data_IF_477354221108
#
_entry.id   IF_477354221108
#
_cell.length_a   1.000
_cell.length_b   1.000
_cell.length_c   1.000
_cell.angle_alpha   90.00
_cell.angle_beta   90.00
_cell.angle_gamma   90.00
#
_symmetry.space_group_name_H-M   'P 1'
#
loop_
_entity.id
_entity.type
_entity.pdbx_description
1 polymer ?
#
# COMPACT_ATOMS: atom_id res chain seq x y z
N UNK A 1 3.30 -21.26 29.26
CA UNK A 1 3.84 -19.71 28.88
C UNK A 1 3.26 -19.45 27.30
N UNK A 2 3.12 -18.24 27.40
CA UNK A 2 2.10 -17.99 26.36
C UNK A 2 3.57 -18.06 25.06
N UNK A 3 3.11 -18.11 24.19
CA UNK A 3 3.79 -18.17 22.46
C UNK A 3 4.29 -17.23 22.57
N UNK A 4 5.58 -16.65 22.14
CA UNK A 4 6.36 -15.82 21.68
C UNK A 4 6.17 -15.53 20.32
N UNK A 5 6.37 -14.63 19.87
CA UNK A 5 5.86 -14.29 18.34
C UNK A 5 7.34 -13.07 18.08
N UNK A 6 7.85 -13.06 16.81
CA UNK A 6 8.80 -12.02 16.67
C UNK A 6 8.05 -11.26 15.21
N UNK A 7 8.24 -9.97 14.68
CA UNK A 7 7.60 -9.65 13.61
C UNK A 7 8.68 -8.47 12.77
N UNK A 8 9.03 -8.67 11.84
CA UNK A 8 10.46 -8.15 11.62
C UNK A 8 9.77 -6.87 10.12
N UNK A 9 10.03 -5.53 10.20
CA UNK A 9 9.87 -4.76 9.21
C UNK A 9 10.89 -3.83 9.02
N UNK A 10 11.25 -2.95 8.03
CA UNK A 10 12.15 -1.98 7.84
C UNK A 10 12.12 -0.70 8.19
N UNK A 11 10.77 0.42 8.29
CA UNK A 11 9.99 1.64 9.15
C UNK A 11 8.71 1.30 9.01
N UNK A 12 8.01 2.45 9.72
CA UNK A 12 6.73 2.43 10.13
C UNK A 12 6.27 3.88 9.38
N UNK A 13 6.79 4.10 8.00
CA UNK A 13 6.09 5.29 7.16
C UNK A 13 4.56 4.83 6.31
N UNK A 14 3.85 5.52 6.10
CA UNK A 14 2.75 5.35 5.91
C UNK A 14 2.89 4.57 4.27
N UNK A 15 1.73 3.67 3.95
CA UNK A 15 2.06 2.26 3.42
C UNK A 15 0.93 1.37 3.54
N UNK A 16 0.70 0.82 2.24
CA UNK A 16 -0.72 -0.53 3.16
C UNK A 16 0.13 -1.49 3.60
N UNK A 17 1.03 -2.04 3.29
CA UNK A 17 2.02 -3.06 4.47
C UNK A 17 2.15 -2.68 5.59
N UNK A 18 2.47 -1.42 6.36
CA UNK A 18 2.85 -0.67 7.70
C UNK A 18 1.33 -0.79 8.11
N UNK A 19 0.13 -0.06 7.48
CA UNK A 19 -1.13 0.28 7.83
C UNK A 19 -1.78 -1.66 8.01
N UNK A 20 -1.53 -2.43 6.93
CA UNK A 20 -1.68 -4.00 7.45
C UNK A 20 -1.53 -4.45 8.69
N UNK A 21 0.22 -4.02 9.28
CA UNK A 21 0.99 -4.73 10.29
C UNK A 21 -0.12 -4.03 11.51
N UNK A 22 0.14 -2.73 11.31
CA UNK A 22 -1.03 -2.22 12.18
C UNK A 22 -2.10 -2.70 12.52
N UNK A 23 -3.21 -2.97 11.65
CA UNK A 23 -4.39 -3.79 11.59
C UNK A 23 -3.55 -5.21 12.70
N UNK A 24 -2.66 -5.94 12.41
CA UNK A 24 -2.71 -7.32 12.37
C UNK A 24 -2.17 -7.19 14.18
N UNK A 25 -1.31 -6.16 14.30
CA UNK A 25 -0.79 -5.97 15.63
C UNK A 25 -2.16 -5.34 16.55
N UNK A 26 -2.81 -4.75 16.60
CA UNK A 26 -4.09 -4.39 17.10
C UNK A 26 -5.19 -5.58 16.67
N UNK A 27 -5.48 -6.73 16.04
CA UNK A 27 -5.70 -7.97 16.15
C UNK A 27 -5.07 -8.67 17.03
N UNK A 28 -4.22 -9.15 17.30
CA UNK A 28 -3.66 -9.75 18.53
C UNK A 28 -3.75 -9.47 19.87
N UNK A 29 -3.82 -10.78 19.88
CA UNK A 29 -4.66 -10.63 21.78
C UNK A 29 -3.57 -10.80 22.70
N UNK A 30 -3.26 -9.84 23.39
CA UNK A 30 -2.01 -9.73 24.14
C UNK A 30 -2.17 -10.82 25.26
N UNK A 31 -3.06 -11.41 25.42
CA UNK A 31 -3.56 -12.64 26.35
C UNK A 31 -3.18 -13.91 25.88
N UNK A 32 -2.98 -13.85 24.51
CA UNK A 32 -2.72 -15.13 23.72
C UNK A 32 -1.51 -15.40 23.32
N UNK A 33 -1.13 -14.25 23.14
CA UNK A 33 0.56 -14.14 22.49
C UNK A 33 1.39 -13.00 23.01
N UNK A 34 2.46 -12.98 23.51
CA UNK A 34 3.62 -12.28 23.27
C UNK A 34 4.37 -11.58 22.16
N UNK A 35 4.58 -10.84 21.72
CA UNK A 35 4.77 -9.70 20.51
C UNK A 35 5.98 -9.08 20.89
N UNK A 36 7.15 -9.50 20.19
CA UNK A 36 8.54 -8.40 19.66
C UNK A 36 7.85 -7.68 18.43
N UNK A 37 8.53 -6.40 18.19
CA UNK A 37 8.42 -6.19 16.82
C UNK A 37 9.89 -5.39 16.62
N UNK A 38 10.41 -5.92 15.80
CA UNK A 38 11.87 -5.43 15.24
C UNK A 38 11.75 -4.58 14.15
N UNK A 39 11.68 -3.05 14.19
CA UNK A 39 11.62 -2.59 12.94
C UNK A 39 12.96 -2.08 13.11
N UNK A 40 13.54 -2.12 11.89
CA UNK A 40 14.96 -1.59 11.30
C UNK A 40 15.55 -0.14 11.85
N UNK A 41 14.42 0.33 11.79
CA UNK A 41 14.74 1.81 11.69
C UNK A 41 13.12 2.50 12.32
N UNK A 42 13.22 3.27 13.50
CA UNK A 42 11.96 3.43 14.67
C UNK A 42 11.93 4.93 14.05
N UNK A 43 11.19 5.06 12.67
CA UNK A 43 10.92 5.87 11.64
C UNK A 43 9.65 5.64 11.09
N UNK A 44 8.77 7.04 10.85
CA UNK A 44 7.23 7.05 10.05
C UNK A 44 6.70 7.13 10.90
N UNK A 45 5.49 7.65 10.44
CA UNK A 45 4.27 8.14 11.39
C UNK A 45 3.77 7.23 12.13
N UNK A 46 3.63 5.96 11.43
CA UNK A 46 2.87 4.84 12.08
C UNK A 46 3.52 4.05 13.21
N UNK A 47 4.72 4.65 13.71
CA UNK A 47 5.57 4.45 15.11
C UNK A 47 4.79 4.47 16.10
N UNK A 48 3.77 5.69 16.51
CA UNK A 48 3.14 6.28 17.38
C UNK A 48 1.32 5.43 17.11
N UNK A 49 1.58 4.29 16.08
CA UNK A 49 0.13 3.71 16.53
C UNK A 49 0.19 2.50 17.01
N UNK A 50 1.21 1.64 17.35
CA UNK A 50 2.28 0.44 17.99
C UNK A 50 0.81 0.21 18.87
N UNK A 51 0.34 -0.64 19.38
CA UNK A 51 0.43 -0.92 20.62
C UNK A 51 0.95 -0.87 21.51
N UNK A 52 0.94 -0.45 22.70
CA UNK A 52 1.86 -0.26 23.85
C UNK A 52 1.81 -1.54 24.59
N UNK A 53 1.03 -2.89 24.37
CA UNK A 53 1.41 -4.06 25.00
C UNK A 53 2.71 -4.79 23.73
N UNK A 54 2.63 -4.35 22.47
CA UNK A 54 3.88 -4.77 21.48
C UNK A 54 5.49 -4.24 21.91
N UNK A 55 6.05 -5.78 22.46
CA UNK A 55 7.22 -4.86 22.47
C UNK A 55 8.48 -4.80 21.63
N UNK A 56 8.53 -3.31 21.46
CA UNK A 56 9.53 -2.57 20.08
C UNK A 56 10.74 -3.03 20.39
N UNK A 57 11.73 -3.77 19.76
CA UNK A 57 12.64 -4.30 19.76
C UNK A 57 13.87 -2.98 20.15
N UNK A 58 14.84 -2.33 20.60
CA UNK A 58 15.97 -1.75 20.23
C UNK A 58 16.27 -2.08 18.91
N UNK A 59 17.23 -0.43 18.46
CA UNK A 59 17.11 -0.45 17.05
C UNK A 59 18.80 -1.22 17.27
N UNK A 60 18.87 -1.57 15.63
CA UNK A 60 20.41 -2.19 15.87
C UNK A 60 20.71 -1.58 14.64
N UNK A 61 22.20 -0.71 14.69
CA UNK A 61 22.94 0.23 14.15
C UNK A 61 22.70 -0.24 12.50
N UNK A 62 23.32 -1.76 12.37
CA UNK A 62 23.96 -2.30 10.85
C UNK A 62 22.39 -2.49 10.06
N UNK A 63 21.31 -2.88 11.05
CA UNK A 63 19.91 -3.16 9.72
C UNK A 63 19.56 -1.46 10.03
N UNK A 64 19.91 -0.35 10.64
CA UNK A 64 19.13 0.86 10.56
C UNK A 64 19.79 1.72 9.11
N UNK A 65 21.18 1.26 8.84
CA UNK A 65 21.97 1.53 7.69
C UNK A 65 21.46 0.89 6.40
N UNK A 66 20.61 -0.18 6.28
CA UNK A 66 20.07 -0.43 5.13
C UNK A 66 19.77 0.27 3.75
N UNK A 67 18.65 1.09 4.35
CA UNK A 67 18.18 1.99 3.12
C UNK A 67 18.83 3.21 3.52
N UNK A 68 19.93 3.80 4.23
CA UNK A 68 20.46 5.13 4.01
C UNK A 68 21.47 5.43 2.94
N UNK A 69 21.79 5.87 2.84
CA UNK A 69 23.00 7.32 1.78
C UNK A 69 23.59 6.42 1.92
N UNK A 70 25.01 5.72 1.31
CA UNK A 70 26.13 5.71 1.35
C UNK A 70 27.31 6.22 2.13
N UNK A 71 26.76 7.76 1.93
CA UNK A 71 27.62 8.93 2.71
C UNK A 71 27.22 8.54 3.93
N UNK A 72 26.04 9.07 4.63
CA UNK A 72 25.46 8.58 6.39
C UNK A 72 25.97 7.32 6.42
N UNK A 73 26.55 6.01 5.90
CA UNK A 73 27.03 4.69 6.13
C UNK A 73 28.14 4.83 6.66
N UNK A 74 28.86 5.72 5.68
CA UNK A 74 30.29 5.35 6.06
C UNK A 74 30.48 6.67 6.91
N UNK A 75 29.81 7.83 7.22
CA UNK A 75 29.78 8.80 8.15
C UNK A 75 30.24 8.42 9.87
N UNK A 76 28.70 7.80 9.92
CA UNK A 76 28.56 6.33 11.02
C UNK A 76 29.35 5.21 11.20
N UNK A 77 30.82 4.89 10.35
CA UNK A 77 31.59 4.51 10.29
C UNK A 77 31.14 2.55 10.27
N UNK A 78 30.44 2.42 9.63
CA UNK A 78 29.57 1.09 9.45
C UNK A 78 30.36 0.62 7.59
N UNK A 79 31.81 0.45 8.09
CA UNK A 79 32.52 -0.23 7.07
C UNK A 79 31.82 -1.25 6.53
N UNK A 80 31.83 -2.56 7.33
CA UNK A 80 31.09 -3.51 6.85
C UNK A 80 30.01 -3.78 5.98
N UNK A 81 28.83 -2.93 6.47
CA UNK A 81 27.69 -2.84 5.55
C UNK A 81 27.85 -2.20 4.45
N UNK A 82 28.56 -1.02 4.81
CA UNK A 82 29.39 -0.21 3.26
C UNK A 82 29.90 -0.84 2.19
N UNK A 83 30.69 -2.14 2.23
CA UNK A 83 31.40 -3.10 1.66
C UNK A 83 30.68 -4.08 1.02
N UNK A 84 29.17 -4.33 2.03
CA UNK A 84 28.12 -5.34 1.72
C UNK A 84 27.21 -4.79 0.52
N UNK A 85 26.52 -3.26 0.80
CA UNK A 85 26.08 -2.54 -0.29
C UNK A 85 26.68 -2.19 -1.43
N UNK A 86 27.61 -2.05 -1.17
CA UNK A 86 28.95 -1.46 -2.69
C UNK A 86 29.02 -3.12 -3.94
N UNK A 87 29.11 -4.17 -2.76
CA UNK A 87 29.12 -5.31 -3.51
C UNK A 87 27.90 -5.85 -4.30
N UNK A 88 26.45 -5.51 -3.20
CA UNK A 88 25.28 -6.28 -4.01
C UNK A 88 24.75 -4.78 -5.17
N UNK A 89 25.25 -3.85 -4.99
CA UNK A 89 25.14 -2.52 -5.76
C UNK A 89 26.02 -3.31 -7.47
N UNK A 90 27.41 -3.82 -7.25
CA UNK A 90 28.36 -4.43 -8.33
C UNK A 90 27.69 -5.32 -8.58
N UNK A 91 26.93 -6.27 -8.03
CA UNK A 91 26.14 -7.63 -8.85
C UNK A 91 24.90 -7.02 -9.09
N UNK A 92 24.36 -6.30 -8.52
CA UNK A 92 22.58 -5.98 -9.75
C UNK A 92 23.55 -5.21 -10.90
N UNK A 93 24.83 -4.51 -11.31
CA UNK A 93 24.84 -3.22 -11.98
C UNK A 93 25.51 -4.71 -13.14
N UNK A 94 26.23 -5.93 -12.51
CA UNK A 94 26.11 -7.27 -13.70
C UNK A 94 25.27 -7.81 -13.86
N UNK A 95 24.34 -7.88 -12.88
CA UNK A 95 22.91 -8.56 -13.49
C UNK A 95 21.78 -8.09 -14.51
N UNK A 96 21.69 -6.13 -14.21
CA UNK A 96 21.53 -5.99 -15.04
C UNK A 96 22.02 -6.18 -17.05
N UNK A 97 23.25 -5.81 -16.86
CA UNK A 97 23.99 -6.03 -17.68
C UNK A 97 23.82 -7.31 -18.73
N UNK A 98 23.82 -8.18 -17.84
CA UNK A 98 23.38 -9.84 -18.33
C UNK A 98 21.70 -9.75 -19.15
N UNK A 99 20.99 -9.29 -18.20
CA UNK A 99 19.76 -9.52 -19.04
C UNK A 99 19.08 -8.33 -19.69
N UNK A 100 20.03 -6.96 -20.08
CA UNK A 100 19.59 -5.95 -20.22
C UNK A 100 18.64 -5.52 -20.35
N UNK A 101 18.26 -5.51 -18.58
CA UNK A 101 17.30 -4.76 -18.36
C UNK A 101 17.68 -3.43 -17.88
N UNK A 102 16.34 -2.37 -17.27
CA UNK A 102 16.76 -1.18 -16.29
C UNK A 102 16.16 -1.03 -15.54
N UNK A 103 15.14 -2.15 -15.08
CA UNK A 103 14.40 -1.94 -13.86
C UNK A 103 15.42 -2.51 -12.58
N UNK A 104 15.69 -2.03 -11.56
CA UNK A 104 16.31 -2.38 -10.73
C UNK A 104 15.61 -2.98 -9.17
N UNK A 105 14.69 -3.07 -9.31
CA UNK A 105 13.27 -3.82 -8.42
C UNK A 105 14.78 -5.38 -7.55
N UNK A 106 15.08 -6.36 -8.47
CA UNK A 106 16.11 -7.28 -8.19
C UNK A 106 17.14 -6.67 -7.06
N UNK A 107 17.88 -5.52 -6.60
CA UNK A 107 18.52 -4.63 -5.74
C UNK A 107 18.15 -5.41 -4.23
N UNK A 108 16.93 -5.54 -4.21
CA UNK A 108 16.36 -5.88 -2.62
C UNK A 108 17.07 -7.50 -2.46
N UNK A 109 17.06 -8.30 -3.47
CA UNK A 109 17.94 -9.83 -3.10
C UNK A 109 18.96 -9.90 -3.09
N UNK A 110 19.91 -9.14 -3.71
CA UNK A 110 21.27 -8.90 -3.72
C UNK A 110 21.76 -7.95 -2.43
N UNK A 111 21.03 -7.34 -1.52
CA UNK A 111 21.09 -6.50 -0.54
C UNK A 111 20.78 -7.08 0.49
N UNK A 112 19.63 -8.44 0.57
CA UNK A 112 19.17 -8.95 1.56
C UNK A 112 20.75 -10.18 1.83
N UNK A 113 20.86 -11.22 0.44
CA UNK A 113 22.12 -11.82 0.43
C UNK A 113 23.41 -10.50 1.32
N UNK A 114 23.95 -9.67 0.70
CA UNK A 114 25.72 -9.60 1.13
C UNK A 114 25.04 -8.35 2.62
N UNK A 115 24.27 -8.06 2.88
CA UNK A 115 23.85 -7.96 4.51
C UNK A 115 23.90 -8.44 5.13
N UNK A 116 22.97 -9.71 5.23
CA UNK A 116 22.73 -10.68 6.13
C UNK A 116 23.79 -11.13 6.85
N UNK A 117 25.22 -11.12 5.90
CA UNK A 117 26.58 -11.82 5.85
C UNK A 117 27.26 -10.76 7.07
N UNK A 118 26.90 -9.61 7.26
CA UNK A 118 28.02 -8.37 8.35
C UNK A 118 26.58 -7.73 9.10
N UNK A 119 25.95 -7.87 9.46
CA UNK A 119 24.65 -7.40 10.25
C UNK A 119 24.82 -8.66 11.59
N UNK A 120 24.65 -8.43 12.97
CA UNK A 120 24.18 -9.41 14.14
C UNK A 120 22.49 -9.83 14.29
N UNK A 121 23.12 -11.25 15.02
CA UNK A 121 21.66 -11.26 15.21
C UNK A 121 20.35 -10.62 16.14
N UNK A 122 19.34 -11.05 15.95
CA UNK A 122 18.15 -10.04 16.16
C UNK A 122 17.48 -10.87 17.77
N UNK A 123 17.88 -10.40 18.48
CA UNK A 123 17.30 -10.61 19.69
C UNK A 123 17.88 -12.25 20.31
N UNK A 124 19.51 -12.89 20.25
CA UNK A 124 19.80 -13.89 20.31
C UNK A 124 19.32 -14.92 21.36
N UNK A 125 19.19 -14.03 22.73
CA UNK A 125 18.56 -14.64 23.69
C UNK A 125 17.26 -15.29 23.79
N UNK A 126 16.56 -15.10 22.99
CA UNK A 126 15.16 -15.82 22.55
C UNK A 126 14.99 -16.76 21.51
N UNK A 127 14.28 -18.03 21.93
CA UNK A 127 13.79 -18.58 20.56
C UNK A 127 12.46 -18.09 20.23
N UNK A 128 11.94 -17.77 19.31
CA UNK A 128 10.54 -18.08 19.03
C UNK A 128 9.71 -18.40 18.84
N UNK A 129 8.41 -18.43 19.30
CA UNK A 129 7.61 -19.48 18.72
C UNK A 129 7.22 -19.54 17.37
N UNK A 130 7.25 -18.32 16.90
CA UNK A 130 6.95 -17.87 15.33
C UNK A 130 8.04 -16.62 14.71
N UNK A 131 8.46 -16.50 14.03
CA UNK A 131 9.14 -15.15 13.21
C UNK A 131 8.60 -15.12 11.87
N UNK A 132 8.24 -13.60 11.86
CA UNK A 132 7.16 -13.16 10.96
C UNK A 132 8.40 -12.13 9.89
N UNK A 133 8.89 -12.53 8.78
CA UNK A 133 9.77 -11.50 8.02
C UNK A 133 8.31 -10.67 6.68
N UNK A 134 8.20 -9.59 7.64
CA UNK A 134 6.71 -8.55 6.79
C UNK A 134 7.25 -8.07 5.61
N UNK A 135 8.06 -7.96 5.26
CA UNK A 135 8.95 -7.39 4.12
C UNK A 135 10.40 -8.04 3.55
N UNK A 136 10.33 -8.09 1.80
CA UNK A 136 11.51 -8.10 1.41
C UNK A 136 12.40 -6.95 2.12
N UNK A 137 13.82 -7.63 2.29
CA UNK A 137 14.53 -9.23 1.90
C UNK A 137 14.11 -10.02 3.47
N UNK A 138 13.39 -11.00 2.97
CA UNK A 138 13.47 -11.86 3.80
C UNK A 138 15.26 -12.62 4.38
N UNK A 139 16.05 -12.28 3.86
CA UNK A 139 17.52 -13.01 4.51
C UNK A 139 17.89 -12.89 6.14
N UNK A 140 17.19 -11.36 6.47
CA UNK A 140 17.34 -11.29 7.79
C UNK A 140 16.67 -11.80 8.90
N UNK A 141 15.22 -12.54 8.93
CA UNK A 141 14.58 -13.10 9.46
C UNK A 141 15.47 -14.66 9.61
N UNK A 142 15.62 -15.07 8.51
CA UNK A 142 16.02 -15.97 7.71
C UNK A 142 17.27 -16.72 8.78
N UNK A 143 18.22 -16.22 8.56
CA UNK A 143 19.96 -16.03 9.20
C UNK A 143 19.69 -15.42 10.58
N UNK A 144 19.10 -14.87 11.20
CA UNK A 144 19.11 -14.09 12.13
C UNK A 144 18.34 -14.23 13.48
N UNK A 145 17.26 -14.84 13.13
CA UNK A 145 15.96 -14.80 14.44
C UNK A 145 15.91 -16.46 14.56
N UNK A 146 15.81 -16.85 15.96
CA UNK A 146 15.93 -18.44 16.64
C UNK A 146 14.70 -18.25 16.61
N UNK A 147 13.61 -19.10 15.67
CA UNK A 147 12.65 -19.53 15.74
C UNK A 147 12.26 -21.06 15.60
N UNK A 148 11.10 -21.27 16.08
CA UNK A 148 10.37 -22.69 15.68
C UNK A 148 9.92 -23.21 14.58
N UNK A 149 9.02 -21.96 14.08
CA UNK A 149 8.67 -21.81 12.73
C UNK A 149 8.67 -20.27 11.88
N UNK A 150 9.06 -20.30 11.11
CA UNK A 150 9.52 -18.93 10.48
C UNK A 150 8.53 -18.93 9.08
N UNK A 151 7.61 -17.28 8.61
CA UNK A 151 7.08 -17.00 7.81
C UNK A 151 7.31 -16.00 7.00
N UNK A 152 6.97 -15.79 6.45
CA UNK A 152 7.99 -14.57 5.13
C UNK A 152 6.34 -13.87 4.20
N UNK A 153 5.70 -12.93 3.61
CA UNK A 153 5.04 -12.11 3.59
C UNK A 153 4.94 -11.46 1.97
N UNK A 154 4.11 -12.12 1.19
CA UNK A 154 3.82 -11.45 0.13
C UNK A 154 3.14 -10.36 -0.07
N UNK A 155 3.84 -8.72 -0.73
CA UNK A 155 2.73 -7.64 -0.34
C UNK A 155 3.10 -7.07 -1.74
N UNK A 156 3.82 -7.85 -3.20
CA UNK A 156 3.34 -7.00 -3.78
C UNK A 156 2.99 -8.25 -5.40
N UNK A 157 2.36 -7.47 -6.83
CA UNK A 157 2.19 -8.90 -7.66
C UNK A 157 3.79 -8.94 -8.38
N UNK A 158 4.28 -9.90 -8.28
CA UNK A 158 5.75 -10.45 -9.00
C UNK A 158 6.05 -10.40 -10.37
N UNK A 159 4.91 -10.26 -11.16
CA UNK A 159 4.90 -9.55 -12.28
C UNK A 159 5.41 -8.55 -12.64
N UNK A 160 5.19 -7.56 -12.09
CA UNK A 160 5.26 -6.54 -11.83
C UNK A 160 6.50 -5.84 -11.62
N UNK A 161 7.94 -6.51 -11.50
CA UNK A 161 9.10 -6.29 -10.56
C UNK A 161 9.81 -7.17 -11.25
N UNK A 162 11.26 -6.73 -11.49
CA UNK A 162 12.15 -7.56 -11.96
C UNK A 162 12.88 -8.14 -10.73
N UNK A 163 12.77 -9.85 -10.98
CA UNK A 163 13.16 -11.02 -9.93
C UNK A 163 14.08 -11.79 -10.18
N UNK A 164 15.03 -11.79 -9.75
CA UNK A 164 16.24 -12.79 -9.18
C UNK A 164 15.65 -13.95 -9.11
N UNK A 165 15.37 -14.92 -9.37
CA UNK A 165 14.88 -16.07 -9.17
C UNK A 165 15.75 -16.91 -8.52
N UNK A 166 17.18 -17.05 -9.60
CA UNK A 166 17.86 -17.65 -9.03
C UNK A 166 18.61 -17.35 -7.09
N UNK A 167 18.77 -16.38 -6.86
CA UNK A 167 18.92 -15.63 -5.39
C UNK A 167 17.62 -15.84 -4.68
N UNK A 168 16.73 -15.13 -5.50
CA UNK A 168 15.28 -15.42 -4.19
C UNK A 168 14.87 -16.70 -3.88
N UNK A 169 14.96 -17.76 -4.56
CA UNK A 169 14.07 -18.75 -4.36
C UNK A 169 14.49 -19.84 -3.65
N UNK A 170 15.95 -19.89 -2.95
CA UNK A 170 16.67 -20.40 -1.54
C UNK A 170 16.20 -19.47 -0.61
N UNK A 171 15.81 -17.98 -0.48
CA UNK A 171 15.47 -17.54 0.63
C UNK A 171 13.91 -18.28 0.76
N UNK A 172 13.24 -17.63 -0.12
CA UNK A 172 11.65 -18.25 0.24
C UNK A 172 11.63 -19.43 0.23
N UNK A 173 12.65 -20.47 0.18
CA UNK A 173 12.06 -21.80 0.35
C UNK A 173 12.82 -22.34 1.69
N UNK A 174 13.56 -21.13 2.30
CA UNK A 174 13.88 -21.74 3.70
C UNK A 174 12.76 -21.42 4.71
N UNK A 175 12.15 -20.91 4.07
CA UNK A 175 10.75 -20.41 5.50
C UNK A 175 9.56 -21.56 5.40
N UNK A 176 9.02 -21.63 6.56
CA UNK A 176 7.98 -23.07 6.45
C UNK A 176 6.97 -22.36 5.96
N UNK A 177 6.51 -20.96 6.07
CA UNK A 177 5.40 -20.95 5.22
C UNK A 177 5.40 -19.26 4.41
N UNK A 178 4.87 -19.23 3.23
CA UNK A 178 4.77 -18.14 2.55
C UNK A 178 3.34 -17.59 2.58
N UNK A 179 3.12 -16.48 3.38
CA UNK A 179 2.05 -15.83 3.63
C UNK A 179 1.60 -14.76 1.71
N UNK A 180 0.78 -15.05 1.12
CA UNK A 180 0.50 -14.25 0.18
C UNK A 180 -1.48 -13.23 0.66
N UNK A 181 -1.32 -12.19 -0.06
CA UNK A 181 -2.72 -11.32 0.34
C UNK A 181 -3.47 -11.85 -0.24
N UNK A 182 -3.57 -12.12 -0.96
CA UNK A 182 -4.84 -12.81 -1.84
C UNK A 182 -4.22 -13.74 -3.41
N UNK A 183 -5.32 -14.54 -3.72
CA UNK A 183 -5.28 -15.68 -4.93
C UNK A 183 -4.56 -14.71 -5.74
N UNK A 184 -4.72 -13.75 -6.44
CA UNK A 184 -4.22 -13.14 -7.60
C UNK A 184 -2.86 -12.82 -7.01
N UNK A 185 -2.05 -12.54 -6.34
CA UNK A 185 -0.67 -12.28 -5.77
C UNK A 185 -0.27 -13.54 -5.76
N UNK A 186 -1.10 -14.55 -5.27
CA UNK A 186 -0.41 -15.84 -4.80
C UNK A 186 -0.16 -16.91 -6.74
N UNK A 187 -1.48 -16.10 -7.35
CA UNK A 187 -0.87 -16.58 -8.94
C UNK A 187 0.24 -16.22 -9.53
N UNK A 188 0.58 -14.72 -9.45
CA UNK A 188 1.45 -14.07 -9.96
C UNK A 188 2.77 -14.83 -9.42
N UNK A 189 3.06 -14.83 -8.23
CA UNK A 189 4.17 -14.90 -7.17
C UNK A 189 4.51 -16.79 -7.99
N UNK A 190 3.69 -17.56 -7.79
CA UNK A 190 3.77 -18.75 -8.19
C UNK A 190 4.28 -19.37 -9.61
N UNK A 191 4.14 -18.03 -10.89
CA UNK A 191 4.38 -18.00 -12.13
C UNK A 191 5.46 -18.01 -11.92
N UNK A 192 6.80 -17.27 -11.37
CA UNK A 192 8.02 -17.66 -11.19
C UNK A 192 8.84 -17.93 -10.41
N UNK A 193 7.72 -18.76 -9.34
CA UNK A 193 8.59 -19.81 -8.26
C UNK A 193 7.16 -20.76 -7.79
N UNK A 194 6.80 -21.53 -8.82
CA UNK A 194 6.11 -22.49 -8.84
C UNK A 194 6.26 -23.54 -7.69
N UNK A 195 7.48 -24.29 -7.40
CA UNK A 195 8.13 -25.10 -6.33
C UNK A 195 7.48 -24.61 -4.45
N UNK A 196 7.02 -23.64 -4.72
CA UNK A 196 6.81 -22.85 -3.79
C UNK A 196 5.27 -23.35 -2.94
N UNK A 197 4.63 -23.49 -4.47
CA UNK A 197 2.98 -24.10 -3.78
C UNK A 197 2.69 -25.13 -2.26
N UNK A 198 3.61 -25.36 -2.12
CA UNK A 198 2.90 -26.59 -0.71
C UNK A 198 3.20 -25.88 0.47
N UNK A 199 3.77 -24.21 0.34
CA UNK A 199 4.18 -23.53 1.60
C UNK A 199 3.23 -22.52 1.42
N UNK A 200 2.54 -22.00 0.24
CA UNK A 200 1.73 -21.04 0.52
C UNK A 200 0.49 -20.89 1.21
N UNK A 201 0.86 -20.10 1.76
CA UNK A 201 -0.92 -19.71 3.03
C UNK A 201 -1.86 -18.13 2.41
N UNK A 202 -2.67 -18.32 2.64
CA UNK A 202 -3.40 -16.97 1.98
C UNK A 202 -3.95 -16.44 3.22
N UNK A 203 -3.54 -14.90 3.71
CA UNK A 203 -3.73 -14.34 4.25
C UNK A 203 -3.85 -12.95 4.49
N UNK A 204 -5.14 -12.42 4.38
CA UNK A 204 -5.24 -10.83 3.59
C UNK A 204 -4.42 -10.17 4.14
N UNK A 205 -4.52 -8.77 4.43
CA UNK A 205 -3.98 -7.58 5.00
C UNK A 205 -5.21 -7.27 5.95
N UNK A 206 -5.04 -7.42 7.14
CA UNK A 206 -5.76 -7.31 8.46
C UNK A 206 -5.70 -6.00 8.42
N UNK A 207 -7.13 -5.55 8.69
CA UNK A 207 -7.81 -4.01 8.56
C UNK A 207 -9.34 -4.50 9.68
N UNK A 208 -8.89 -2.96 10.49
CA UNK A 208 -9.80 -3.37 11.77
C UNK A 208 -10.79 -1.71 11.16
N UNK A 209 -12.17 -2.12 10.93
CA UNK A 209 -12.99 -1.13 10.68
C UNK A 209 -13.27 0.15 11.97
N UNK A 210 -13.19 -0.31 13.30
CA UNK A 210 -13.43 0.22 14.19
C UNK A 210 -12.16 1.47 14.45
N UNK A 211 -10.73 0.57 14.06
CA UNK A 211 -9.92 1.42 14.17
C UNK A 211 -9.86 2.66 12.95
N UNK A 212 -10.55 2.83 11.65
CA UNK A 212 -10.79 3.32 10.60
C UNK A 212 -11.56 4.28 10.68
N UNK A 213 -12.53 4.38 11.53
CA UNK A 213 -13.73 4.97 12.02
C UNK A 213 -13.18 5.80 12.64
N UNK A 214 -12.68 5.36 14.12
CA UNK A 214 -12.49 5.91 15.16
C UNK A 214 -11.43 7.13 14.61
N UNK A 215 -10.16 7.37 13.77
CA UNK A 215 -9.17 7.60 13.19
C UNK A 215 -9.81 8.75 12.01
N UNK A 216 -11.66 8.69 11.43
CA UNK A 216 -12.12 9.47 10.90
C UNK A 216 -12.73 10.25 11.33
N UNK A 217 -13.07 10.73 12.81
CA UNK A 217 -13.51 11.48 13.84
C UNK A 217 -12.95 12.24 14.46
N UNK A 218 -10.90 12.12 14.33
CA UNK A 218 -9.77 12.94 15.04
C UNK A 218 -9.92 14.44 14.79
N UNK A 219 -10.70 14.68 13.75
CA UNK A 219 -10.57 16.29 12.86
C UNK A 219 -11.65 16.19 11.87
N UNK A 220 -12.60 17.06 11.56
CA UNK A 220 -12.97 17.69 10.89
C UNK A 220 -12.62 18.69 9.63
N UNK A 221 -12.96 18.23 8.48
CA UNK A 221 -12.03 18.78 7.30
C UNK A 221 -12.74 19.89 6.50
N UNK A 222 -12.35 21.06 7.23
CA UNK A 222 -12.28 22.72 6.54
C UNK A 222 -12.18 22.62 4.91
N UNK A 223 -13.25 22.14 4.10
CA UNK A 223 -12.81 22.16 2.44
C UNK A 223 -13.25 23.31 2.35
N UNK A 224 -13.30 24.83 2.87
CA UNK A 224 -13.35 26.14 2.30
C UNK A 224 -12.06 26.59 2.84
N UNK A 225 -10.96 25.97 3.49
CA UNK A 225 -9.67 26.66 3.29
C UNK A 225 -8.83 25.52 2.62
N UNK A 226 -9.55 24.91 1.57
CA UNK A 226 -8.61 24.13 0.52
C UNK A 226 -9.16 24.12 -0.78
N UNK A 227 -9.33 25.31 -0.70
CA UNK A 227 -9.76 25.86 -2.47
C UNK A 227 -11.56 24.92 -2.54
N UNK A 228 -12.63 25.10 -1.57
CA UNK A 228 -13.44 24.12 -1.76
C UNK A 228 -14.91 24.50 -1.65
N UNK A 229 -15.66 25.40 -1.96
CA UNK A 229 -16.88 26.31 -1.93
C UNK A 229 -17.77 24.98 -1.78
N UNK A 230 -19.34 25.28 -1.90
CA UNK A 230 -20.45 24.35 -1.90
C UNK A 230 -20.23 23.22 -3.23
N UNK A 231 -19.51 22.02 -2.76
CA UNK A 231 -19.20 21.24 -3.89
C UNK A 231 -18.97 19.81 -3.78
N UNK A 232 -19.59 18.85 -4.82
CA UNK A 232 -19.49 17.24 -3.62
C UNK A 232 -17.88 16.57 -3.88
N UNK A 233 -17.34 16.36 -3.03
CA UNK A 233 -16.29 15.57 -2.59
C UNK A 233 -16.19 14.02 -2.89
N UNK A 234 -15.32 14.02 -4.08
CA UNK A 234 -13.99 12.87 -4.47
C UNK A 234 -12.86 12.81 -3.85
N UNK A 235 -12.51 11.27 -3.27
CA UNK A 235 -11.20 10.73 -2.82
C UNK A 235 -10.97 9.75 -3.00
N UNK A 236 -9.35 10.02 -3.38
CA UNK A 236 -8.73 8.39 -4.20
C UNK A 236 -7.21 8.59 -3.09
N UNK A 237 -7.34 7.33 -2.90
CA UNK A 237 -5.76 6.76 -1.81
C UNK A 237 -4.65 5.51 -2.32
N UNK A 238 -3.79 5.89 -2.59
CA UNK A 238 -2.43 5.19 -3.09
C UNK A 238 -1.34 5.66 -2.48
N UNK A 239 -0.16 4.74 -3.14
CA UNK A 239 0.96 5.29 -2.82
C UNK A 239 1.75 5.59 -4.68
N UNK A 240 2.47 6.66 -4.71
CA UNK A 240 2.98 7.17 -5.89
C UNK A 240 4.35 6.40 -6.07
N UNK A 241 3.53 4.81 -7.05
CA UNK A 241 4.63 4.24 -7.84
C UNK A 241 4.44 4.47 -9.24
N UNK A 242 5.01 3.91 -10.32
CA UNK A 242 4.56 3.61 -11.60
C UNK A 242 3.37 2.68 -11.45
N UNK A 243 3.73 1.32 -10.55
CA UNK A 243 2.76 0.58 -10.45
C UNK A 243 1.29 0.93 -10.14
N UNK A 244 1.07 2.38 -10.54
CA UNK A 244 -0.56 2.79 -10.07
C UNK A 244 -1.05 3.86 -10.64
N UNK A 245 -1.03 3.47 -11.81
CA UNK A 245 -1.75 3.92 -13.13
C UNK A 245 -2.85 5.74 -12.59
N UNK A 246 -2.23 6.79 -12.28
CA UNK A 246 -3.06 8.02 -12.03
C UNK A 246 -3.01 8.87 -13.40
N UNK A 247 -2.50 8.42 -14.56
CA UNK A 247 -2.73 9.22 -15.68
C UNK A 247 -3.67 8.89 -16.85
N UNK A 248 -4.86 8.01 -16.36
CA UNK A 248 -6.05 7.92 -16.94
C UNK A 248 -6.94 8.23 -16.28
N UNK A 249 -7.50 9.62 -15.93
CA UNK A 249 -8.57 10.07 -15.48
C UNK A 249 -9.61 10.87 -16.49
N UNK A 250 -9.65 10.44 -17.85
CA UNK A 250 -10.31 11.38 -18.24
C UNK A 250 -11.64 11.45 -18.25
N UNK A 251 -12.74 12.46 -18.95
CA UNK A 251 -13.91 12.69 -19.86
C UNK A 251 -15.13 12.14 -19.09
N UNK A 252 -15.71 13.16 -19.15
CA UNK A 252 -17.48 13.45 -19.25
C UNK A 252 -17.63 13.74 -17.99
N UNK A 253 -18.45 14.60 -18.35
CA UNK A 253 -20.15 14.66 -18.39
C UNK A 253 -20.56 16.58 -18.55
N UNK A 254 -21.29 16.62 -19.22
CA UNK A 254 -21.77 17.69 -19.05
C UNK A 254 -23.29 17.68 -18.63
N UNK A 255 -24.07 18.48 -18.09
CA UNK A 255 -25.16 19.10 -17.96
C UNK A 255 -25.99 19.05 -16.65
N UNK A 256 -25.89 20.55 -16.24
CA UNK A 256 -27.02 20.83 -15.43
C UNK A 256 -26.79 20.44 -13.77
N UNK A 257 -25.58 20.56 -12.64
CA UNK A 257 -25.76 20.45 -11.66
C UNK A 257 -24.93 22.02 -10.84
N UNK A 258 -26.30 22.79 -10.37
CA UNK A 258 -25.97 23.93 -9.95
C UNK A 258 -24.88 24.00 -8.41
N UNK A 259 -24.93 22.67 -8.20
CA UNK A 259 -23.45 22.59 -6.92
C UNK A 259 -22.65 21.39 -7.50
N UNK A 260 -21.21 22.51 -7.24
CA UNK A 260 -19.95 22.06 -7.69
C UNK A 260 -19.32 20.69 -6.57
N UNK A 261 -19.58 19.35 -7.55
CA UNK A 261 -18.85 18.35 -6.62
C UNK A 261 -17.47 18.10 -6.63
N UNK A 262 -17.09 17.59 -5.11
CA UNK A 262 -15.91 17.65 -4.95
C UNK A 262 -14.90 15.70 -5.13
N UNK A 263 -14.25 15.80 -5.45
CA UNK A 263 -13.64 14.44 -6.00
C UNK A 263 -12.02 14.52 -4.78
N UNK A 264 -11.78 13.59 -4.37
CA UNK A 264 -10.48 13.46 -3.52
C UNK A 264 -9.71 11.79 -4.50
N UNK A 265 -8.11 11.79 -4.57
CA UNK A 265 -7.49 10.85 -4.38
C UNK A 265 -6.36 10.84 -3.68
N UNK A 266 -5.78 9.62 -3.21
CA UNK A 266 -4.70 9.29 -2.07
C UNK A 266 -3.66 8.27 -2.73
N UNK A 267 -2.61 8.67 -2.73
CA UNK A 267 -1.63 7.95 -3.41
C UNK A 267 -0.19 8.42 -3.41
N UNK A 268 0.44 7.25 -3.79
CA UNK A 268 2.17 7.61 -4.47
C UNK A 268 1.83 8.10 -5.67
N UNK A 269 2.85 9.59 -5.97
CA UNK A 269 2.97 10.12 -7.17
C UNK A 269 3.93 8.55 -7.87
N UNK A 270 3.06 8.29 -9.15
CA UNK A 270 3.91 7.04 -10.02
C UNK A 270 2.83 6.20 -11.43
N UNK A 271 3.46 5.94 -12.05
CA UNK A 271 3.00 5.28 -13.44
C UNK A 271 1.83 4.55 -12.82
N UNK A 272 2.20 3.68 -12.06
CA UNK A 272 1.15 2.74 -11.12
C UNK A 272 -0.74 3.31 -11.14
N UNK A 273 -0.49 4.90 -10.39
CA UNK A 273 -1.49 5.26 -9.69
C UNK A 273 -2.16 6.18 -10.75
N UNK A 274 -1.77 6.77 -11.57
CA UNK A 274 -2.62 7.43 -13.18
C UNK A 274 -2.74 8.73 -12.55
N UNK A 275 -2.08 9.53 -11.71
CA UNK A 275 -2.47 10.85 -11.62
C UNK A 275 -2.13 11.57 -12.51
N UNK A 276 -1.22 11.79 -13.31
CA UNK A 276 -0.99 12.50 -14.90
C UNK A 276 -1.86 12.59 -15.39
N UNK A 277 -2.93 11.62 -15.49
CA UNK A 277 -3.98 12.00 -16.48
C UNK A 277 -5.25 12.27 -15.35
N UNK A 278 -5.08 12.09 -14.16
CA UNK A 278 -6.40 12.84 -13.41
C UNK A 278 -6.89 14.25 -14.38
N UNK A 279 -5.43 15.45 -14.43
CA UNK A 279 -6.07 16.79 -14.99
C UNK A 279 -6.62 16.62 -16.78
N UNK A 280 -6.75 15.32 -17.36
CA UNK A 280 -7.40 15.62 -18.56
C UNK A 280 -9.22 14.89 -18.35
N UNK A 281 -8.59 14.01 -17.68
CA UNK A 281 -10.27 13.19 -16.65
C UNK A 281 -10.92 14.87 -16.47
N UNK A 282 -10.51 15.24 -15.48
CA UNK A 282 -11.10 16.07 -14.81
C UNK A 282 -11.95 17.67 -15.51
N UNK A 283 -10.78 17.77 -16.88
CA UNK A 283 -11.09 18.72 -17.96
C UNK A 283 -12.27 18.46 -18.74
N UNK A 284 -12.10 16.76 -18.98
CA UNK A 284 -13.27 16.41 -19.49
C UNK A 284 -15.08 16.46 -18.81
N UNK A 285 -14.28 15.55 -17.65
CA UNK A 285 -15.50 15.74 -16.83
C UNK A 285 -16.24 17.28 -16.84
N UNK A 286 -15.20 18.49 -16.16
CA UNK A 286 -16.12 19.53 -17.25
C UNK A 286 -16.63 20.31 -18.21
N UNK A 287 -15.85 20.01 -19.10
CA UNK A 287 -16.54 20.24 -20.63
C UNK A 287 -17.66 19.52 -20.75
N UNK A 288 -17.83 19.03 -20.42
CA UNK A 288 -19.31 17.67 -20.05
C UNK A 288 -20.21 18.42 -19.30
N UNK A 289 -19.69 19.11 -18.26
CA UNK A 289 -20.95 20.13 -17.48
C UNK A 289 -21.30 19.50 -15.72
N UNK A 290 -20.45 18.83 -15.48
CA UNK A 290 -20.03 18.89 -14.35
C UNK A 290 -19.33 19.48 -13.39
N UNK A 291 -19.40 20.22 -12.70
CA UNK A 291 -19.06 21.03 -12.21
C UNK A 291 -17.82 19.95 -10.40
N UNK A 292 -16.73 19.99 -10.33
CA UNK A 292 -16.11 18.94 -9.85
C UNK A 292 -14.86 19.63 -9.40
N UNK A 293 -14.37 19.46 -8.28
CA UNK A 293 -12.84 19.71 -7.82
C UNK A 293 -12.62 18.25 -7.43
N UNK A 294 -11.05 17.70 -8.01
CA UNK A 294 -10.64 16.58 -7.38
C UNK A 294 -9.07 17.00 -6.35
N UNK A 295 -9.25 16.24 -5.58
CA UNK A 295 -8.41 16.54 -4.36
C UNK A 295 -7.71 15.04 -4.37
N UNK A 296 -6.00 15.38 -4.68
CA UNK A 296 -5.05 14.32 -4.54
C UNK A 296 -4.75 14.49 -2.96
N UNK A 297 -4.17 13.54 -2.47
CA UNK A 297 -3.35 13.27 -1.39
C UNK A 297 -2.23 12.07 -1.04
N UNK A 298 -1.30 12.40 -1.45
CA UNK A 298 0.18 12.19 -1.26
C UNK A 298 1.37 12.42 -1.62
N UNK A 299 2.37 11.68 -2.40
CA UNK A 299 3.96 12.57 -2.41
C UNK A 299 4.61 10.56 -3.75
N UNK A 300 5.12 11.15 -4.32
CA UNK A 300 5.89 10.80 -4.99
C UNK A 300 7.24 11.40 -6.10
N UNK A 301 7.99 10.54 -6.93
CA UNK A 301 8.97 10.99 -7.89
C UNK A 301 7.91 11.55 -8.84
N UNK A 302 6.75 11.22 -9.14
CA UNK A 302 5.99 11.96 -10.45
C UNK A 302 5.39 13.06 -9.91
N UNK A 303 5.40 13.61 -8.73
CA UNK A 303 4.61 14.87 -8.70
C UNK A 303 4.65 16.23 -9.34
N UNK A 304 6.33 16.21 -10.07
CA UNK A 304 6.55 17.47 -10.73
C UNK A 304 5.76 17.00 -12.07
N UNK A 305 5.28 15.51 -12.65
CA UNK A 305 5.08 15.56 -14.00
C UNK A 305 3.44 16.33 -13.84
N UNK A 306 2.90 15.45 -12.30
CA UNK A 306 1.50 15.41 -12.40
C UNK A 306 1.54 17.00 -12.14
N UNK A 307 2.20 17.53 -11.75
CA UNK A 307 1.69 18.81 -11.78
C UNK A 307 1.87 19.95 -12.79
N UNK A 308 2.47 19.63 -13.83
CA UNK A 308 2.91 19.85 -15.09
C UNK A 308 1.89 19.34 -15.95
N UNK A 309 1.01 18.44 -16.04
CA UNK A 309 0.13 18.12 -16.44
C UNK A 309 -1.58 18.59 -16.23
N UNK A 310 -1.49 18.94 -14.44
CA UNK A 310 -2.44 20.03 -14.32
C UNK A 310 -2.47 21.19 -14.96
N UNK A 311 -1.27 21.89 -15.29
CA UNK A 311 -0.68 23.04 -15.80
C UNK A 311 -1.42 23.17 -17.37
N UNK A 312 -0.87 22.30 -18.53
CA UNK A 312 -1.20 22.01 -19.74
C UNK A 312 -2.57 21.49 -19.79
N UNK A 313 -3.24 20.82 -18.85
CA UNK A 313 -4.90 20.71 -19.12
C UNK A 313 -5.25 22.29 -18.47
N UNK A 314 -4.93 23.22 -18.03
CA UNK A 314 -5.62 24.25 -17.41
C UNK A 314 -6.44 23.78 -16.29
N UNK A 315 -5.90 22.89 -15.34
CA UNK A 315 -7.04 22.22 -14.53
C UNK A 315 -6.30 22.67 -12.80
N UNK A 316 -5.50 23.86 -12.83
CA UNK A 316 -5.53 24.24 -11.60
C UNK A 316 -6.06 24.90 -10.31
N UNK A 317 -6.90 25.10 -10.48
CA UNK A 317 -8.70 25.20 -9.68
C UNK A 317 -9.34 24.41 -9.88
N UNK A 318 -9.42 22.57 -10.39
CA UNK A 318 -10.16 21.85 -10.30
C UNK A 318 -9.01 20.76 -10.00
N UNK A 319 -8.04 20.39 -9.76
CA UNK A 319 -7.11 19.54 -9.18
C UNK A 319 -6.11 19.87 -8.38
N UNK A 320 -6.25 19.56 -7.03
CA UNK A 320 -5.79 19.96 -6.08
C UNK A 320 -4.76 19.33 -5.18
N UNK A 321 -3.76 19.25 -5.09
CA UNK A 321 -2.39 18.33 -4.70
C UNK A 321 -2.45 18.81 -2.63
N UNK A 322 -2.72 17.52 -2.40
CA UNK A 322 -2.89 17.99 -1.08
C UNK A 322 -1.61 17.89 0.00
N UNK A 323 -0.94 17.25 -1.15
CA UNK A 323 0.91 16.78 -0.20
C UNK A 323 0.45 15.20 0.55
N UNK A 324 1.28 14.75 1.17
CA UNK A 324 1.39 13.84 2.73
C UNK A 324 -0.13 14.12 3.60
N UNK A 325 -0.36 13.31 4.48
CA UNK A 325 -1.40 13.45 5.66
C UNK A 325 -1.12 12.17 6.36
N UNK A 326 -0.88 12.68 7.51
CA UNK A 326 -1.04 11.43 8.47
C UNK A 326 -1.89 10.32 8.85
N UNK A 327 -2.91 10.96 8.77
CA UNK A 327 -4.05 10.62 9.12
C UNK A 327 -5.23 10.82 7.65
N UNK A 328 -5.52 9.98 6.75
CA UNK A 328 -6.42 10.33 5.90
C UNK A 328 -7.78 10.19 5.97
N UNK A 329 -7.94 9.26 6.81
CA UNK A 329 -9.51 8.96 6.77
C UNK A 329 -10.79 10.09 7.49
N UNK A 330 -10.45 11.28 8.19
CA UNK A 330 -11.46 12.41 8.26
C UNK A 330 -11.59 13.28 6.63
N UNK A 331 -10.64 13.03 5.77
CA UNK A 331 -10.86 13.31 4.39
C UNK A 331 -11.81 12.22 3.37
N UNK A 332 -11.40 11.31 3.74
CA UNK A 332 -12.27 10.18 3.54
C UNK A 332 -13.70 9.88 3.82
N UNK A 333 -13.93 10.26 5.12
CA UNK A 333 -15.20 10.96 5.90
C UNK A 333 -16.11 11.93 4.96
N UNK A 334 -15.27 12.89 4.61
CA UNK A 334 -15.42 13.98 4.45
C UNK A 334 -16.01 14.13 2.69
N UNK A 335 -15.52 13.22 1.75
CA UNK A 335 -15.80 13.22 0.51
C UNK A 335 -17.22 12.93 0.13
N UNK A 336 -16.99 12.93 -1.13
CA UNK A 336 -18.88 12.61 -1.72
C UNK A 336 -18.51 10.91 -2.58
N UNK A 337 -17.59 10.92 -3.35
CA UNK A 337 -17.04 9.90 -3.58
C UNK A 337 -15.42 9.76 -4.20
N UNK A 338 -15.51 8.35 -3.34
CA UNK A 338 -13.83 7.74 -3.39
C UNK A 338 -13.18 7.48 -4.61
N UNK A 339 -12.39 7.52 -5.51
CA UNK A 339 -11.95 7.18 -7.02
C UNK A 339 -10.53 6.44 -6.47
N UNK A 340 -10.49 5.45 -7.18
CA UNK A 340 -9.19 4.47 -7.33
C UNK A 340 -8.85 4.35 -8.69
N UNK A 341 -7.95 5.03 -9.29
CA UNK A 341 -7.87 5.40 -10.72
C UNK A 341 -6.91 4.65 -11.26
N UNK A 342 -6.39 3.58 -10.52
CA UNK A 342 -5.15 2.60 -10.90
C UNK A 342 -5.17 2.26 -11.91
N UNK A 343 -3.80 1.85 -13.03
CA UNK A 343 -3.88 0.74 -13.77
C UNK A 343 -3.43 -0.95 -13.24
N UNK A 344 -3.32 -1.01 -12.18
CA UNK A 344 -3.15 -2.24 -11.02
C UNK A 344 -2.99 -2.14 -9.74
N UNK A 345 -3.44 -2.81 -8.66
CA UNK A 345 -3.13 -2.92 -7.51
C UNK A 345 -3.30 -4.40 -7.46
N UNK A 346 -2.44 -4.97 -6.08
CA UNK A 346 -2.68 -6.30 -5.77
C UNK A 346 -4.02 -6.79 -4.97
N UNK A 347 -4.33 -5.73 -3.79
CA UNK A 347 -5.43 -5.28 -3.05
C UNK A 347 -5.51 -4.29 -2.51
N UNK A 348 -6.46 -3.52 -2.89
CA UNK A 348 -6.35 -2.04 -2.29
C UNK A 348 -6.37 -1.52 -0.84
N UNK A 349 -5.89 -1.68 0.01
CA UNK A 349 -6.50 -0.93 1.11
C UNK A 349 -7.35 0.07 1.60
N UNK A 350 -7.04 1.11 0.93
CA UNK A 350 -7.65 2.37 1.26
C UNK A 350 -9.21 2.61 0.21
N UNK A 351 -9.05 1.45 -1.09
CA UNK A 351 -10.62 1.08 -1.07
C UNK A 351 -11.52 0.62 -0.22
N UNK A 352 -11.13 -0.25 0.49
CA UNK A 352 -11.75 -1.22 1.52
C UNK A 352 -11.96 0.21 3.06
N UNK A 353 -11.08 0.55 3.39
CA UNK A 353 -10.72 2.05 3.93
C UNK A 353 -12.12 2.78 3.50
N UNK A 354 -11.93 3.21 2.52
CA UNK A 354 -13.42 4.16 1.89
C UNK A 354 -14.57 3.43 2.21
N UNK A 355 -14.74 1.91 1.79
CA UNK A 355 -15.79 1.28 1.74
C UNK A 355 -16.37 0.88 3.48
N UNK A 356 -15.42 0.97 4.92
CA UNK A 356 -15.61 0.85 6.13
C UNK A 356 -16.55 2.16 6.93
N UNK A 357 -16.14 3.19 5.93
CA UNK A 357 -16.62 4.68 5.73
C UNK A 357 -17.54 4.88 4.94
N UNK A 358 -18.55 4.20 4.44
CA UNK A 358 -19.47 3.66 3.96
C UNK A 358 -19.66 5.12 2.72
N UNK A 359 -18.40 4.84 1.99
CA UNK A 359 -18.06 5.94 0.95
C UNK A 359 -18.33 5.63 -0.69
N UNK A 360 -19.28 5.64 -1.43
CA UNK A 360 -19.16 5.60 -2.80
C UNK A 360 -18.09 5.20 -3.35
N UNK A 361 -17.94 4.34 -3.66
CA UNK A 361 -15.75 3.73 -4.35
C UNK A 361 -16.19 3.49 -6.05
N UNK A 362 -15.45 4.43 -6.71
CA UNK A 362 -14.86 4.18 -8.09
C UNK A 362 -13.92 3.06 -8.33
N UNK A 363 -13.69 2.80 -9.02
CA UNK A 363 -12.63 1.80 -9.59
C UNK A 363 -12.32 1.88 -10.96
N UNK A 364 -10.93 2.06 -11.32
CA UNK A 364 -10.80 1.67 -12.97
C UNK A 364 -10.57 -0.47 -13.02
N UNK A 365 -10.81 -0.65 -14.24
CA UNK A 365 -11.17 -1.97 -14.61
C UNK A 365 -9.38 -2.60 -14.41
N UNK A 366 -8.48 -2.36 -13.22
CA UNK A 366 -7.33 -3.24 -13.25
C UNK A 366 -8.03 -4.29 -12.97
N UNK A 367 -6.75 -5.28 -13.33
CA UNK A 367 -7.03 -6.94 -13.34
C UNK A 367 -7.76 -7.33 -11.81
N UNK A 368 -7.41 -6.58 -11.12
CA UNK A 368 -8.42 -7.45 -9.90
C UNK A 368 -8.73 -7.00 -9.08
N UNK A 369 -9.71 -5.59 -10.03
CA UNK A 369 -10.92 -5.00 -9.67
C UNK A 369 -11.64 -5.86 -9.34
N UNK A 370 -12.33 -7.00 -9.99
CA UNK A 370 -13.75 -7.53 -9.78
C UNK A 370 -13.18 -8.47 -8.59
N UNK A 371 -12.12 -8.82 -7.68
CA UNK A 371 -12.07 -9.50 -6.79
C UNK A 371 -12.29 -8.41 -5.19
N UNK A 372 -12.22 -7.23 -5.60
CA UNK A 372 -12.21 -6.23 -4.08
C UNK A 372 -13.86 -5.28 -4.47
N UNK A 373 -14.57 -5.30 -5.49
CA UNK A 373 -15.33 -4.16 -6.27
C UNK A 373 -16.66 -5.41 -6.53
N UNK A 374 -17.72 -5.44 -6.05
CA UNK A 374 -18.88 -5.72 -6.81
C UNK A 374 -19.86 -4.88 -7.23
N UNK A 375 -19.28 -4.68 -8.46
CA UNK A 375 -19.68 -3.46 -9.51
C UNK A 375 -21.13 -3.49 -9.55
N UNK A 376 -21.74 -2.28 -8.71
CA UNK A 376 -23.04 -1.17 -8.81
C UNK A 376 -23.84 -1.74 -7.23
N UNK A 377 -22.81 -2.44 -6.30
CA UNK A 377 -23.12 -3.15 -5.13
C UNK A 377 -22.66 -2.64 -4.02
N UNK A 378 -21.53 -2.75 -3.94
CA UNK A 378 -20.63 -1.94 -2.74
C UNK A 378 -19.40 -1.24 -3.59
N UNK A 379 -19.30 -0.72 -5.26
CA UNK A 379 -18.78 0.36 -5.60
C UNK A 379 -18.74 -0.11 -7.46
N UNK A 380 -18.48 0.66 -8.00
CA UNK A 380 -18.36 1.23 -9.56
C UNK A 380 -17.03 0.65 -9.79
N UNK A 381 -17.48 -0.40 -11.38
CA UNK A 381 -16.07 -0.25 -12.06
C UNK A 381 -15.91 0.19 -13.48
N UNK A 382 -15.46 1.07 -13.73
CA UNK A 382 -14.69 1.98 -14.90
C UNK A 382 -13.81 1.46 -16.07
N UNK A 383 -14.17 1.92 -17.22
CA UNK A 383 -12.91 1.02 -18.23
C UNK A 383 -11.85 1.83 -17.60
N UNK A 384 -10.60 1.40 -18.02
CA UNK A 384 -8.98 2.28 -17.95
C UNK A 384 -9.21 3.39 -19.00
N UNK A 385 -9.42 3.30 -19.80
CA UNK A 385 -9.05 4.02 -21.06
C UNK A 385 -9.66 5.37 -20.64
N UNK A 386 -9.53 6.59 -21.06
CA UNK A 386 -9.35 8.18 -21.01
C UNK A 386 -11.24 8.17 -20.86
N UNK A 387 -11.35 8.13 -22.00
CA UNK A 387 -12.73 8.02 -22.52
C UNK A 387 -13.82 7.44 -22.01
N UNK A 388 -13.87 6.08 -21.91
CA UNK A 388 -14.56 5.39 -21.21
C UNK A 388 -14.80 5.20 -19.32
N UNK A 389 -13.60 5.48 -19.24
CA UNK A 389 -13.28 5.73 -17.49
C UNK A 389 -14.28 6.79 -17.19
N UNK A 390 -13.94 8.41 -17.81
CA UNK A 390 -14.50 9.43 -17.34
C UNK A 390 -16.37 9.23 -17.92
N UNK A 391 -17.13 8.73 -18.19
CA UNK A 391 -17.78 8.49 -18.90
C UNK A 391 -18.85 7.52 -17.71
N UNK A 392 -18.21 6.74 -17.25
CA UNK A 392 -18.46 6.16 -16.28
C UNK A 392 -18.45 6.63 -15.21
N UNK A 393 -17.14 7.68 -14.85
CA UNK A 393 -17.59 8.01 -13.73
C UNK A 393 -18.44 9.03 -13.82
N UNK A 394 -18.88 9.93 -14.85
CA UNK A 394 -19.43 11.38 -14.95
C UNK A 394 -20.85 10.50 -14.61
N UNK A 395 -21.42 9.24 -15.47
CA UNK A 395 -22.59 8.69 -15.24
C UNK A 395 -23.34 8.30 -13.80
N UNK A 396 -22.10 7.84 -12.81
CA UNK A 396 -22.26 7.68 -11.18
C UNK A 396 -22.27 9.01 -10.66
N UNK A 397 -21.27 9.90 -11.05
CA UNK A 397 -21.74 11.09 -10.12
C UNK A 397 -23.11 11.77 -10.33
N UNK A 398 -23.56 11.35 -11.47
CA UNK A 398 -25.24 12.17 -12.01
C UNK A 398 -26.24 11.35 -10.99
N UNK A 399 -25.69 9.72 -10.93
CA UNK A 399 -26.90 9.16 -10.74
C UNK A 399 -27.05 8.30 -8.60
N UNK A 400 -27.67 9.69 -8.30
CA UNK A 400 -27.72 9.43 -6.96
C UNK A 400 -28.35 8.24 -6.05
N UNK A 401 -28.98 7.68 -6.82
CA UNK A 401 -29.90 6.71 -6.50
C UNK A 401 -28.86 5.57 -6.44
N UNK A 402 -28.05 5.26 -7.43
CA UNK A 402 -27.00 4.25 -7.27
C UNK A 402 -26.25 5.01 -6.15
N UNK A 403 -25.28 5.77 -6.13
CA UNK A 403 -24.66 6.34 -5.02
C UNK A 403 -25.28 5.94 -3.42
N UNK A 404 -26.78 6.06 -3.42
CA UNK A 404 -27.39 5.95 -1.89
C UNK A 404 -27.52 4.50 -1.66
N UNK A 405 -27.71 3.62 -2.63
CA UNK A 405 -27.89 2.27 -2.82
C UNK A 405 -26.93 1.27 -2.59
N UNK A 406 -25.66 2.05 -2.83
CA UNK A 406 -23.76 1.94 -2.24
C UNK A 406 -23.87 2.11 -0.92
N UNK A 407 -24.10 3.18 -0.31
CA UNK A 407 -23.65 3.77 0.97
C UNK A 407 -24.66 2.95 2.00
N UNK A 408 -25.80 2.63 1.31
CA UNK A 408 -26.94 1.72 2.61
C UNK A 408 -26.70 0.26 2.28
N UNK A 409 -25.96 -0.42 1.09
CA UNK A 409 -25.42 -1.11 1.62
C UNK A 409 -24.23 -1.64 2.03
N UNK A 410 -23.06 -0.48 2.21
CA UNK A 410 -22.18 -0.50 2.93
C UNK A 410 -22.19 -0.38 4.35
N UNK A 411 -23.14 0.50 4.58
CA UNK A 411 -23.75 0.60 6.36
C UNK A 411 -24.38 -0.83 7.02
N UNK A 412 -24.44 -1.68 6.09
CA UNK A 412 -24.98 -2.94 6.32
C UNK A 412 -23.88 -4.11 6.40
N UNK A 413 -23.00 -3.65 5.79
CA UNK A 413 -21.68 -4.90 5.83
C UNK A 413 -20.10 -4.12 6.29
N UNK A 414 -20.08 -5.12 6.97
CA UNK A 414 -18.45 -4.84 7.58
C UNK A 414 -17.53 -5.46 6.56
N UNK A 415 -16.27 -4.39 6.33
CA UNK A 415 -15.10 -4.60 5.59
C UNK A 415 -14.39 -4.74 6.22
N UNK A 416 -14.32 -4.68 7.71
CA UNK A 416 -13.08 -5.31 8.86
C UNK A 416 -12.66 -6.67 8.24
N UNK A 417 -11.33 -7.53 8.77
CA UNK A 417 -11.35 -8.30 8.22
C UNK A 417 -9.87 -9.08 9.77
N UNK A 418 -10.33 -8.62 10.93
CA UNK A 418 -9.68 -8.64 11.92
C UNK A 418 -9.68 -10.70 12.43
N UNK A 419 -10.84 -11.27 11.92
CA UNK A 419 -10.93 -12.01 12.03
C UNK A 419 -9.33 -12.89 11.55
N UNK A 420 -8.85 -12.93 10.58
CA UNK A 420 -7.41 -12.81 9.55
C UNK A 420 -6.41 -13.40 10.89
N UNK A 421 -6.39 -12.57 11.97
CA UNK A 421 -5.27 -13.05 12.44
C UNK A 421 -5.49 -14.57 13.00
N UNK A 422 -6.95 -15.38 13.37
CA UNK A 422 -6.62 -16.50 13.39
C UNK A 422 -6.19 -17.55 12.93
N UNK A 423 -5.43 -17.15 11.49
CA UNK A 423 -4.90 -18.10 10.92
C UNK A 423 -3.33 -18.10 11.54
N UNK A 424 -2.89 -16.78 11.47
CA UNK A 424 -1.90 -16.56 12.58
C UNK A 424 -1.82 -17.74 13.93
N UNK A 425 -3.03 -17.53 14.88
CA UNK A 425 -3.01 -18.31 15.44
C UNK A 425 -2.15 -19.97 15.52
N UNK A 426 -2.90 -20.61 14.30
CA UNK A 426 -2.76 -21.38 14.06
C UNK A 426 -1.57 -22.11 13.27
N UNK A 427 -0.57 -21.04 13.19
CA UNK A 427 0.88 -21.53 12.85
C UNK A 427 1.22 -21.72 14.24
N UNK A 428 1.00 -21.14 14.94
CA UNK A 428 1.89 -21.25 16.54
C UNK A 428 1.54 -22.50 17.08
N UNK A 429 0.49 -23.12 16.96
CA UNK A 429 0.69 -24.30 17.21
C UNK A 429 0.98 -25.49 16.75
#
# INVERSE_FOLDING_TARGET
MKPRILIAIHYMHLGGAEISLIGMLQALDPNKVDIDLFVYSHEGELMKLIPEYVNVLPEIPAYKMFERPMKEVLKKGHLSVLFARMKAKMRMKSYLKKKQTIDQSAIMGFLGEEMSKVVPDINPSVEYDLAISFLTPHNFVRDHVRAKKKICWIHTDYTRIDVNAELELPVWDSFDYVASISPDVTKTFLQIFPSLTPKIIEIENILSSTFVRHRAEEFEVDWSKIGGGNCLRILSIGRFSEQKNFDNLPFICSLLIEEMKKLLSIGRFCEAKNYDSVPDITRRIIESGCNIKWYIIGFGSDESLIRQKIAEAGMQEHVIILGKKSNPYPYIKACDIYVQPSRYEGKSVTVREAQMLCKPVVVTNYPTASSQIKDGIDGVIVPMDNENCAKGLAEFILDTEKQQHIIEYLRTHDYGNVEEVEKIYSLIK
#
